data_IF_005304104097
#
_entry.id   IF_005304104097
#
_cell.length_a   1.000
_cell.length_b   1.000
_cell.length_c   1.000
_cell.angle_alpha   90.00
_cell.angle_beta   90.00
_cell.angle_gamma   90.00
#
_symmetry.space_group_name_H-M   'P 1'
#
loop_
_entity.id
_entity.type
_entity.pdbx_description
1 polymer ?
#
# COMPACT_ATOMS: atom_id res chain seq x y z
N UNK A 1 13.98 -24.15 -15.41
CA UNK A 1 13.88 -22.98 -14.19
C UNK A 1 13.40 -22.09 -14.84
N UNK A 2 11.64 -21.98 -14.51
CA UNK A 2 10.77 -21.36 -15.32
C UNK A 2 11.20 -20.00 -14.70
N UNK A 3 11.57 -18.58 -15.31
CA UNK A 3 11.74 -17.65 -14.95
C UNK A 3 10.35 -17.24 -14.98
N UNK A 4 10.00 -16.50 -13.69
CA UNK A 4 8.99 -15.33 -13.71
C UNK A 4 9.01 -14.44 -14.70
N UNK A 5 8.56 -14.24 -16.31
CA UNK A 5 9.08 -13.56 -17.11
C UNK A 5 8.43 -11.92 -16.45
N UNK A 6 9.94 -11.26 -16.59
CA UNK A 6 9.84 -9.47 -16.07
C UNK A 6 9.69 -9.05 -17.48
N UNK A 7 8.28 -7.82 -17.76
CA UNK A 7 8.37 -7.40 -19.02
C UNK A 7 7.81 -6.04 -18.69
N UNK A 8 8.23 -4.92 -19.75
CA UNK A 8 7.89 -3.92 -19.80
C UNK A 8 6.62 -3.79 -20.61
N UNK A 9 5.59 -2.68 -19.51
CA UNK A 9 4.48 -2.57 -20.09
C UNK A 9 4.34 -1.03 -20.43
N UNK A 10 4.20 -1.46 -22.33
CA UNK A 10 3.95 -0.32 -23.02
C UNK A 10 5.27 0.32 -23.90
N UNK A 11 5.59 1.24 -24.73
CA UNK A 11 6.86 1.71 -24.64
C UNK A 11 7.38 2.61 -24.23
N UNK A 12 9.12 2.30 -23.98
CA UNK A 12 9.76 3.59 -24.00
C UNK A 12 8.90 5.09 -23.80
N UNK A 13 9.16 5.69 -22.35
CA UNK A 13 8.61 7.01 -21.99
C UNK A 13 9.43 8.15 -22.78
N UNK A 14 11.14 7.37 -22.61
CA UNK A 14 12.14 8.37 -22.14
C UNK A 14 13.01 7.35 -23.00
N UNK A 15 14.45 7.95 -24.11
CA UNK A 15 15.38 7.00 -24.05
C UNK A 15 16.65 8.43 -24.10
N UNK A 16 17.82 8.01 -23.08
CA UNK A 16 18.89 8.81 -22.89
C UNK A 16 19.93 8.14 -22.78
N UNK A 17 20.98 8.17 -24.44
CA UNK A 17 21.87 6.96 -24.49
C UNK A 17 21.54 5.40 -24.12
N UNK A 18 21.80 4.85 -23.75
CA UNK A 18 21.76 3.30 -23.54
C UNK A 18 20.73 3.17 -22.03
N UNK A 19 19.78 4.28 -21.88
CA UNK A 19 19.33 4.17 -21.10
C UNK A 19 17.55 4.09 -21.54
N UNK A 20 16.62 3.50 -21.13
CA UNK A 20 15.20 3.40 -21.93
C UNK A 20 13.94 3.56 -20.50
N UNK A 21 13.54 4.32 -20.63
CA UNK A 21 12.64 5.08 -19.09
C UNK A 21 11.27 3.93 -19.52
N UNK A 22 10.70 3.67 -18.53
CA UNK A 22 9.47 2.83 -18.88
C UNK A 22 8.21 3.59 -17.63
N UNK A 23 6.93 3.57 -18.09
CA UNK A 23 5.70 3.93 -17.04
C UNK A 23 5.30 2.74 -16.19
N UNK A 24 6.13 1.35 -16.46
CA UNK A 24 5.39 -0.07 -15.85
C UNK A 24 5.88 -0.99 -16.37
N UNK A 25 6.07 -1.98 -15.34
CA UNK A 25 6.46 -3.55 -15.39
C UNK A 25 5.70 -4.58 -15.10
N UNK A 26 5.26 -5.60 -16.07
CA UNK A 26 4.59 -6.76 -15.15
C UNK A 26 5.59 -7.52 -15.01
N UNK A 27 4.99 -8.55 -14.20
CA UNK A 27 5.67 -10.09 -13.55
C UNK A 27 4.75 -10.64 -12.76
N UNK A 28 5.27 -12.02 -12.80
CA UNK A 28 4.19 -12.85 -12.01
C UNK A 28 4.93 -13.00 -10.91
N UNK A 29 4.56 -12.48 -9.77
CA UNK A 29 4.57 -12.53 -7.84
C UNK A 29 5.74 -14.16 -8.07
N UNK A 30 4.31 -15.01 -8.31
CA UNK A 30 4.66 -16.21 -8.07
C UNK A 30 4.48 -17.26 -9.56
N UNK A 31 5.19 -18.26 -9.72
CA UNK A 31 4.94 -19.15 -10.95
C UNK A 31 3.57 -19.16 -11.57
N UNK A 32 2.31 -19.59 -10.50
CA UNK A 32 1.45 -19.95 -11.15
C UNK A 32 0.53 -18.59 -10.82
N UNK A 33 0.72 -17.63 -10.19
CA UNK A 33 0.12 -16.34 -9.99
C UNK A 33 -0.39 -15.45 -10.87
N UNK A 34 -1.34 -14.55 -10.92
CA UNK A 34 -1.79 -13.77 -11.92
C UNK A 34 -0.51 -12.33 -11.70
N UNK A 35 -0.59 -12.48 -13.34
CA UNK A 35 0.70 -11.34 -13.48
C UNK A 35 -0.03 -10.03 -12.91
N UNK A 36 1.09 -9.03 -12.21
CA UNK A 36 1.01 -8.16 -11.20
C UNK A 36 1.67 -6.79 -12.41
N UNK A 37 1.59 -5.88 -12.33
CA UNK A 37 2.14 -4.23 -12.70
C UNK A 37 2.33 -3.42 -11.38
N UNK A 38 3.76 -3.30 -11.59
CA UNK A 38 4.55 -1.99 -10.94
C UNK A 38 4.36 -0.91 -12.15
N UNK A 39 4.20 0.06 -11.04
CA UNK A 39 3.91 1.77 -12.03
C UNK A 39 4.77 2.66 -11.31
N UNK A 40 5.47 3.59 -12.09
CA UNK A 40 5.96 4.44 -11.24
C UNK A 40 4.84 5.57 -11.02
N UNK A 41 5.30 6.00 -9.59
CA UNK A 41 4.90 7.23 -8.69
C UNK A 41 3.52 6.07 -7.74
N UNK A 42 3.54 4.84 -8.11
CA UNK A 42 2.83 3.93 -7.20
C UNK A 42 3.57 3.38 -5.65
N UNK A 43 2.38 2.83 -4.97
CA UNK A 43 3.03 2.76 -3.48
C UNK A 43 3.47 1.35 -3.50
N UNK A 44 3.70 0.03 -2.67
CA UNK A 44 4.15 -1.10 -2.65
C UNK A 44 4.15 -1.16 -1.35
N UNK A 45 3.73 -2.82 -0.54
CA UNK A 45 4.41 -3.21 0.65
C UNK A 45 5.30 -3.77 0.33
N UNK A 46 7.02 -3.58 0.88
CA UNK A 46 7.67 -4.83 0.37
C UNK A 46 8.74 -5.09 1.61
N UNK A 47 9.42 -6.13 1.72
CA UNK A 47 10.04 -7.07 2.85
C UNK A 47 11.21 -7.09 2.27
N UNK A 48 12.55 -6.14 2.48
CA UNK A 48 13.72 -6.91 1.84
C UNK A 48 14.55 -7.65 1.83
N UNK A 49 14.51 -8.63 3.32
CA UNK A 49 15.17 -9.21 3.89
C UNK A 49 14.23 -10.24 4.88
N UNK A 50 14.09 -11.16 5.32
CA UNK A 50 13.09 -12.27 5.79
C UNK A 50 13.34 -11.95 7.09
N UNK A 51 13.76 -10.92 7.90
CA UNK A 51 14.35 -10.68 9.62
C UNK A 51 13.98 -8.54 9.53
N UNK A 52 14.17 -8.49 8.33
CA UNK A 52 13.42 -6.68 8.08
C UNK A 52 12.28 -6.54 8.09
N UNK A 53 11.58 -5.73 8.59
CA UNK A 53 10.31 -5.02 8.98
C UNK A 53 9.82 -4.84 7.31
N UNK A 54 8.68 -4.71 7.16
CA UNK A 54 7.39 -4.18 5.96
C UNK A 54 8.09 -2.79 6.10
N UNK A 55 7.83 -2.44 4.83
CA UNK A 55 7.98 -1.07 4.62
C UNK A 55 7.25 -0.49 3.31
N UNK A 56 6.85 0.43 3.22
CA UNK A 56 6.75 0.76 1.63
C UNK A 56 7.84 1.43 0.52
N UNK A 57 7.12 1.11 0.00
CA UNK A 57 8.50 1.83 -1.43
C UNK A 57 7.36 2.30 -2.30
N UNK A 58 7.81 3.91 -2.31
CA UNK A 58 7.44 4.47 -3.59
C UNK A 58 7.91 3.96 -5.09
N UNK A 59 8.03 3.63 -5.92
CA UNK A 59 8.46 3.59 -6.97
C UNK A 59 8.84 4.63 -8.07
N UNK A 60 9.93 5.35 -8.03
CA UNK A 60 10.40 6.59 -8.23
C UNK A 60 10.85 6.61 -9.66
N UNK A 61 11.32 5.52 -9.95
CA UNK A 61 11.84 5.48 -11.59
C UNK A 61 12.03 4.14 -11.86
N UNK A 62 11.81 3.80 -13.35
CA UNK A 62 11.60 2.54 -14.27
C UNK A 62 12.65 2.62 -15.26
N UNK A 63 13.46 1.51 -15.19
CA UNK A 63 14.65 2.19 -16.90
C UNK A 63 15.44 0.55 -16.79
N UNK A 64 15.44 0.07 -18.43
CA UNK A 64 16.65 -0.69 -18.48
C UNK A 64 18.14 0.24 -19.28
N UNK A 65 18.93 -0.70 -18.52
CA UNK A 65 20.51 -0.52 -19.36
C UNK A 65 20.81 -1.27 -20.15
N UNK A 66 20.14 -0.83 -21.32
CA UNK A 66 20.67 -1.10 -22.90
C UNK A 66 21.47 -2.21 -23.26
N UNK A 67 22.95 -1.57 -22.63
CA UNK A 67 24.20 -2.60 -23.14
C UNK A 67 24.11 -3.91 -22.17
N UNK A 68 23.68 -3.78 -20.64
CA UNK A 68 23.94 -4.52 -19.96
C UNK A 68 22.42 -5.45 -20.07
N UNK A 69 21.62 -5.46 -20.18
CA UNK A 69 19.77 -5.46 -20.37
C UNK A 69 19.91 -5.91 -18.53
N UNK A 70 20.15 -4.63 -18.11
CA UNK A 70 19.10 -4.67 -16.50
C UNK A 70 18.43 -3.76 -16.45
N UNK A 71 17.12 -4.70 -15.71
CA UNK A 71 15.78 -3.80 -15.47
C UNK A 71 16.03 -3.59 -14.14
N UNK A 72 15.92 -2.18 -13.86
CA UNK A 72 16.24 -1.18 -12.71
C UNK A 72 15.46 -0.47 -12.17
N UNK A 73 15.18 -0.25 -11.23
CA UNK A 73 13.98 0.53 -9.95
C UNK A 73 14.48 1.53 -8.97
N UNK A 74 14.09 2.86 -9.29
CA UNK A 74 14.85 4.06 -8.17
C UNK A 74 13.45 3.75 -7.27
N UNK A 75 13.43 3.44 -6.17
CA UNK A 75 12.30 3.31 -5.05
C UNK A 75 12.73 4.40 -3.87
N UNK A 76 11.68 4.79 -3.18
CA UNK A 76 11.54 5.95 -2.18
C UNK A 76 11.14 4.76 -0.78
N UNK A 77 11.68 4.93 0.12
CA UNK A 77 10.77 3.47 1.36
C UNK A 77 10.46 4.45 2.12
N UNK A 78 9.57 3.96 2.68
CA UNK A 78 8.94 4.68 4.32
C UNK A 78 8.47 3.95 5.38
N UNK A 79 8.76 3.94 6.46
CA UNK A 79 8.91 3.29 7.20
C UNK A 79 8.19 3.45 9.00
N UNK A 80 7.54 2.61 9.39
CA UNK A 80 6.68 3.10 10.48
C UNK A 80 7.52 3.34 11.88
N UNK A 81 7.02 4.83 12.50
CA UNK A 81 8.34 4.66 13.39
C UNK A 81 8.66 4.14 14.29
N UNK A 82 7.53 3.05 14.70
CA UNK A 82 8.23 1.64 15.05
C UNK A 82 9.26 0.54 15.06
N UNK A 83 9.98 0.57 13.53
CA UNK A 83 10.36 -0.35 12.93
C UNK A 83 11.92 0.68 12.99
N UNK A 84 11.95 1.76 13.91
CA UNK A 84 13.16 2.28 14.00
C UNK A 84 13.70 2.21 15.06
N UNK A 85 14.77 2.22 15.25
CA UNK A 85 15.53 2.06 16.63
C UNK A 85 15.13 3.66 17.47
N UNK A 86 14.51 4.04 17.18
CA UNK A 86 13.73 5.50 18.51
C UNK A 86 12.66 5.18 18.65
N UNK A 87 11.96 4.16 17.77
CA UNK A 87 10.25 3.80 18.12
C UNK A 87 9.64 4.76 17.96
N UNK A 88 7.85 4.73 18.15
CA UNK A 88 7.54 5.55 17.82
C UNK A 88 7.05 6.43 19.32
N UNK A 89 7.26 8.07 19.15
CA UNK A 89 7.23 8.63 20.33
C UNK A 89 5.93 9.73 19.58
N UNK A 90 5.52 10.29 21.13
CA UNK A 90 4.13 11.04 21.13
C UNK A 90 4.20 11.96 20.12
N UNK A 91 5.05 12.77 18.95
CA UNK A 91 5.15 13.50 18.26
C UNK A 91 4.48 13.01 16.77
N UNK A 92 4.67 11.84 16.98
CA UNK A 92 4.20 11.29 15.61
C UNK A 92 3.19 10.97 15.56
N UNK A 93 2.12 11.01 13.92
CA UNK A 93 0.63 10.81 14.36
C UNK A 93 0.86 9.27 13.83
N UNK A 94 -0.90 9.31 13.85
CA UNK A 94 -1.86 8.23 14.03
C UNK A 94 -1.29 7.09 12.71
N UNK A 95 -0.98 7.80 11.57
CA UNK A 95 -0.62 7.61 10.08
C UNK A 95 0.54 7.20 9.73
N UNK A 96 1.48 8.00 10.32
CA UNK A 96 2.44 8.58 10.07
C UNK A 96 3.44 7.89 9.72
N UNK A 97 4.17 7.83 8.77
CA UNK A 97 5.48 6.99 7.80
C UNK A 97 6.59 8.15 8.06
N UNK A 98 7.85 7.51 8.17
CA UNK A 98 8.75 8.05 8.25
C UNK A 98 9.89 8.07 6.62
N UNK A 99 9.86 8.86 5.92
CA UNK A 99 10.62 9.01 4.29
C UNK A 99 11.99 8.85 4.66
N UNK A 100 12.72 8.09 3.67
CA UNK A 100 13.98 7.42 3.51
C UNK A 100 14.23 8.79 3.37
N UNK A 101 15.67 9.60 3.13
CA UNK A 101 16.12 10.68 2.71
C UNK A 101 16.54 9.79 0.96
N UNK A 102 17.57 9.02 1.14
CA UNK A 102 18.37 8.31 0.37
C UNK A 102 17.45 7.12 -0.50
N UNK A 103 17.46 7.35 -2.00
CA UNK A 103 16.47 6.51 -3.23
C UNK A 103 17.44 5.21 -2.95
N UNK A 104 16.87 4.25 -2.88
CA UNK A 104 17.42 3.11 -3.74
C UNK A 104 17.20 2.49 -4.32
N UNK A 105 18.03 2.11 -5.65
CA UNK A 105 18.23 1.43 -7.33
C UNK A 105 18.26 0.28 -6.95
N UNK A 106 17.78 -0.49 -7.16
CA UNK A 106 17.81 -2.47 -7.30
C UNK A 106 16.76 -3.01 -8.46
N UNK A 107 17.29 -4.08 -9.00
CA UNK A 107 16.63 -4.69 -9.96
C UNK A 107 15.41 -4.67 -10.12
N UNK A 108 14.44 -4.47 -10.67
CA UNK A 108 13.16 -4.89 -10.79
C UNK A 108 12.45 -6.39 -10.57
N UNK A 109 13.70 -7.53 -10.58
CA UNK A 109 13.69 -8.69 -10.16
C UNK A 109 13.03 -9.03 -8.60
N UNK A 110 14.21 -7.91 -7.85
CA UNK A 110 14.61 -7.81 -6.61
C UNK A 110 13.08 -7.18 -5.84
N UNK A 111 12.66 -6.02 -6.72
CA UNK A 111 11.68 -5.08 -6.34
C UNK A 111 10.34 -6.22 -6.33
N UNK A 112 10.10 -7.12 -7.16
CA UNK A 112 8.87 -7.62 -7.55
C UNK A 112 9.24 -9.07 -6.87
N UNK A 113 10.07 -9.74 -6.25
CA UNK A 113 10.58 -10.59 -5.23
C UNK A 113 10.37 -10.48 -3.67
N UNK A 114 10.44 -8.57 -3.21
CA UNK A 114 10.08 -8.29 -2.21
C UNK A 114 8.69 -7.52 -1.97
N UNK A 115 7.98 -7.58 -2.90
CA UNK A 115 6.59 -6.99 -3.24
C UNK A 115 5.44 -8.39 -2.11
N UNK A 116 5.25 -7.87 -1.17
CA UNK A 116 4.24 -8.53 -0.13
C UNK A 116 2.47 -7.91 -0.55
N UNK A 117 1.72 -8.32 0.06
CA UNK A 117 0.39 -8.13 0.60
C UNK A 117 0.38 -7.17 2.14
N UNK A 118 -0.62 -6.43 2.05
CA UNK A 118 -0.56 -5.29 3.30
C UNK A 118 -0.19 -6.21 4.69
N UNK A 119 0.88 -6.34 5.57
CA UNK A 119 0.66 -6.93 6.76
C UNK A 119 -0.05 -6.13 7.79
N UNK A 120 -0.51 -7.30 8.64
CA UNK A 120 -1.28 -7.37 9.72
C UNK A 120 -0.92 -6.06 11.41
N UNK A 121 0.44 -5.71 10.81
CA UNK A 121 0.55 -4.46 11.45
C UNK A 121 0.51 -3.02 11.36
N UNK A 122 0.17 -3.00 9.56
CA UNK A 122 0.01 -2.15 8.77
C UNK A 122 -1.57 -1.07 8.76
N UNK A 123 -2.32 -2.89 8.98
CA UNK A 123 -4.31 -2.23 9.56
C UNK A 123 -4.24 -1.48 10.77
N UNK A 124 -4.49 -0.05 10.39
CA UNK A 124 -5.25 0.93 11.32
C UNK A 124 -6.74 0.28 11.61
N UNK A 125 -6.86 -0.68 12.23
CA UNK A 125 -8.00 -1.01 12.43
C UNK A 125 -7.62 -1.22 14.27
N UNK A 126 -8.62 -0.33 15.21
CA UNK A 126 -8.81 -0.46 16.38
C UNK A 126 -8.40 -2.00 16.87
N UNK A 127 -7.29 -2.77 17.28
CA UNK A 127 -7.49 -3.87 18.20
C UNK A 127 -8.52 -3.17 19.37
N UNK A 128 -10.27 -3.72 19.46
CA UNK A 128 -10.62 -3.80 20.67
C UNK A 128 -10.00 -4.07 21.94
N UNK A 129 -9.41 -3.03 23.00
CA UNK A 129 -8.90 -3.59 24.14
C UNK A 129 -9.71 -4.67 24.55
N UNK A 130 -8.92 -6.04 24.68
CA UNK A 130 -9.29 -7.43 25.43
C UNK A 130 -9.68 -6.85 26.80
N UNK A 131 -11.01 -6.45 27.21
CA UNK A 131 -11.75 -5.78 28.67
C UNK A 131 -12.18 -7.72 28.95
N UNK A 132 -10.68 -8.02 29.72
CA UNK A 132 -10.98 -9.20 30.78
C UNK A 132 -11.28 -8.16 32.07
N UNK A 133 -12.48 -8.91 32.82
CA UNK A 133 -12.76 -8.93 33.76
C UNK A 133 -13.80 -7.67 34.47
N UNK A 134 -15.09 -8.09 34.24
CA UNK A 134 -16.18 -8.35 35.25
C UNK A 134 -16.63 -6.76 35.88
N UNK A 135 -18.18 -6.94 35.55
CA UNK A 135 -18.89 -5.64 36.51
C UNK A 135 -20.13 -5.58 35.85
N UNK A 136 -21.26 -6.01 36.04
CA UNK A 136 -23.25 -5.76 35.39
C UNK A 136 -23.20 -4.11 35.74
N UNK A 137 -23.29 -3.59 35.12
CA UNK A 137 -24.16 -2.41 34.67
C UNK A 137 -25.24 -2.49 33.13
N UNK A 138 -26.70 -2.39 33.59
CA UNK A 138 -27.53 -2.97 32.79
C UNK A 138 -27.69 -1.51 32.23
N UNK A 139 -28.47 -1.30 31.40
CA UNK A 139 -28.79 0.05 30.30
C UNK A 139 -30.40 0.15 30.86
N UNK A 140 -30.59 1.38 31.41
CA UNK A 140 -32.12 1.28 31.70
C UNK A 140 -33.03 1.78 29.97
N UNK A 141 -33.97 0.89 29.92
CA UNK A 141 -35.48 0.94 28.72
C UNK A 141 -35.47 2.70 29.30
N UNK A 142 -35.91 3.08 28.26
CA UNK A 142 -37.01 3.86 27.97
C UNK A 142 -37.46 4.08 26.77
N UNK A 143 -38.92 3.88 26.80
CA UNK A 143 -39.92 3.71 25.84
C UNK A 143 -40.72 4.68 24.97
N UNK A 144 -41.01 4.92 23.91
CA UNK A 144 -41.76 5.15 22.47
C UNK A 144 -42.12 6.85 23.10
N UNK A 145 -42.21 7.52 22.24
CA UNK A 145 -43.40 7.35 21.21
C UNK A 145 -43.08 8.84 20.19
N UNK A 146 -43.32 8.07 18.58
CA UNK A 146 -44.10 8.51 17.66
C UNK A 146 -43.87 9.71 16.76
N UNK A 147 -43.74 9.80 15.63
CA UNK A 147 -43.89 10.35 14.36
C UNK A 147 -43.50 11.77 13.59
N UNK A 148 -43.16 11.71 12.50
CA UNK A 148 -43.09 12.01 11.42
C UNK A 148 -42.12 13.65 10.77
N UNK A 149 -41.90 13.15 9.26
CA UNK A 149 -41.50 13.67 8.38
C UNK A 149 -40.63 14.13 7.46
N UNK A 150 -40.55 13.51 6.23
CA UNK A 150 -39.32 14.15 5.43
C UNK A 150 -38.25 14.30 5.20
N UNK A 151 -37.64 13.06 4.50
CA UNK A 151 -36.92 13.18 3.21
C UNK A 151 -35.87 14.12 2.67
N UNK A 152 -34.91 13.52 2.40
CA UNK A 152 -33.94 13.84 1.31
C UNK A 152 -33.21 12.62 1.08
N UNK A 153 -33.25 11.99 -0.04
CA UNK A 153 -32.29 11.05 -0.89
C UNK A 153 -31.24 11.56 -1.32
N UNK A 154 -30.14 10.76 -0.67
CA UNK A 154 -29.16 10.63 -2.05
C UNK A 154 -28.92 9.15 -1.77
N UNK A 155 -29.16 7.97 -2.64
CA UNK A 155 -29.21 6.78 -2.53
C UNK A 155 -27.78 6.52 -3.49
N UNK A 156 -26.53 5.86 -3.41
CA UNK A 156 -25.52 5.93 -3.34
C UNK A 156 -25.97 4.26 -4.25
N UNK A 157 -26.33 3.74 -5.06
CA UNK A 157 -26.34 2.52 -5.31
C UNK A 157 -25.64 1.90 -5.30
N UNK A 158 -25.76 0.65 -4.77
CA UNK A 158 -24.98 -0.69 -4.47
C UNK A 158 -25.39 -1.42 -5.79
N UNK A 159 -24.27 -1.02 -7.50
CA UNK A 159 -24.71 -1.87 -8.95
C UNK A 159 -23.80 -3.44 -7.85
N UNK A 160 -24.02 -3.87 -7.40
CA UNK A 160 -23.51 -5.37 -7.69
C UNK A 160 -23.04 -6.05 -9.06
N UNK A 161 -21.74 -6.03 -8.74
CA UNK A 161 -21.22 -6.50 -9.91
C UNK A 161 -20.53 -7.90 -8.91
N UNK A 162 -20.92 -9.03 -9.66
CA UNK A 162 -19.93 -9.97 -9.02
C UNK A 162 -19.05 -10.02 -9.51
N UNK A 163 -17.92 -9.99 -9.09
CA UNK A 163 -16.18 -10.33 -9.43
C UNK A 163 -15.73 -10.53 -7.78
N UNK A 164 -15.18 -11.34 -7.23
CA UNK A 164 -15.14 -11.72 -6.17
C UNK A 164 -13.31 -11.48 -5.75
N UNK A 165 -12.82 -10.90 -6.70
CA UNK A 165 -11.64 -10.27 -7.23
C UNK A 165 -10.60 -9.84 -5.63
N UNK A 166 -10.11 -10.46 -4.94
CA UNK A 166 -9.12 -9.77 -4.27
C UNK A 166 -8.85 -8.98 -3.78
N UNK A 167 -9.88 -8.05 -3.08
CA UNK A 167 -9.66 -6.57 -2.07
C UNK A 167 -7.91 -6.26 -1.91
N UNK A 168 -7.21 -6.63 -2.79
CA UNK A 168 -6.10 -5.20 -2.47
C UNK A 168 -6.14 -4.21 -1.95
N UNK A 169 -6.30 -4.58 -0.16
CA UNK A 169 -6.12 -2.77 -0.05
C UNK A 169 -4.93 -2.65 -0.11
N UNK A 170 -4.96 -1.15 -1.19
CA UNK A 170 -4.06 -0.68 -2.00
C UNK A 170 -3.67 0.45 -0.92
N UNK A 171 -2.42 0.92 -1.06
CA UNK A 171 -1.78 1.67 -0.02
C UNK A 171 -2.59 3.26 -0.56
N UNK A 172 -3.20 3.79 0.12
CA UNK A 172 -4.07 5.16 -0.09
C UNK A 172 -3.19 6.72 0.19
N UNK A 173 -2.53 7.26 -0.75
CA UNK A 173 -1.46 8.51 -0.52
C UNK A 173 -3.00 9.67 -0.27
N UNK A 174 -3.11 10.61 0.97
CA UNK A 174 -4.09 11.41 1.39
C UNK A 174 -2.86 12.87 1.32
N UNK A 175 -3.88 13.75 0.54
CA UNK A 175 -2.94 14.91 0.61
C UNK A 175 -3.19 15.62 2.28
N UNK A 176 -1.99 16.14 2.96
CA UNK A 176 -2.22 16.94 4.24
C UNK A 176 -3.78 17.26 4.69
N UNK A 177 -4.52 17.70 3.52
CA UNK A 177 -5.70 18.59 3.56
C UNK A 177 -7.27 17.78 3.96
N UNK A 178 -6.70 16.58 3.00
CA UNK A 178 -7.84 15.42 2.87
C UNK A 178 -7.71 14.70 4.17
N UNK A 179 -6.17 14.35 4.62
CA UNK A 179 -5.76 13.98 5.83
C UNK A 179 -6.59 14.31 7.35
N UNK A 180 -6.42 15.50 7.48
CA UNK A 180 -6.55 16.56 8.68
C UNK A 180 -8.39 16.21 8.92
N UNK A 181 -8.64 15.42 9.58
CA UNK A 181 -10.10 15.16 10.43
C UNK A 181 -11.24 16.32 11.03
N UNK A 182 -10.28 17.78 11.32
CA UNK A 182 -10.52 18.63 12.01
C UNK A 182 -10.62 19.75 11.13
N UNK A 183 -12.23 20.20 10.24
CA UNK A 183 -12.17 21.45 9.41
C UNK A 183 -13.03 21.96 10.64
#
# INVERSE_FOLDING_TARGET
MEHNAIQWVGAPSCQRGSYAFYKSVSSRAHPDGPAQVWKLGEFYFIRCGPQDPVCIAEVTLLWEDQTRHHLLASARLYFLPEDTPKGRTREHGEDEVLAVSRKMVVRVEDLVRWSCSEPAGWSSSPKPPLSDTNGLHKPPEISDCTENSTDTSSQLLTVKTEDDLEQQQGIKVLSYPHYCRFR
#
